data_IF_053518985079
#
_entry.id   IF_053518985079
#
_cell.length_a   1.000
_cell.length_b   1.000
_cell.length_c   1.000
_cell.angle_alpha   90.00
_cell.angle_beta   90.00
_cell.angle_gamma   90.00
#
_symmetry.space_group_name_H-M   'P 1'
#
loop_
_entity.id
_entity.type
_entity.pdbx_description
1 polymer ?
#
# COMPACT_ATOMS: atom_id res chain seq x y z
N UNK A 1 -40.91 12.49 52.36
CA UNK A 1 -41.39 10.82 51.45
C UNK A 1 -40.60 11.21 50.38
N UNK A 2 -38.92 10.26 50.65
CA UNK A 2 -37.91 9.99 49.56
C UNK A 2 -38.70 9.30 48.00
N UNK A 3 -38.24 10.01 47.44
CA UNK A 3 -38.45 9.18 46.00
C UNK A 3 -36.92 8.97 45.29
N UNK A 4 -35.93 7.88 45.36
CA UNK A 4 -34.93 7.73 44.55
C UNK A 4 -35.25 7.48 43.17
N UNK A 5 -35.02 7.78 42.16
CA UNK A 5 -35.38 7.64 40.71
C UNK A 5 -34.15 7.20 40.27
N UNK A 6 -34.16 5.78 40.36
CA UNK A 6 -32.97 5.06 40.12
C UNK A 6 -32.86 4.82 38.57
N UNK A 7 -32.23 5.49 37.39
CA UNK A 7 -31.93 5.23 36.21
C UNK A 7 -30.98 5.26 35.95
N UNK A 8 -30.79 3.52 35.76
CA UNK A 8 -29.54 2.68 35.24
C UNK A 8 -29.48 2.98 33.98
N UNK A 9 -28.98 3.48 32.79
CA UNK A 9 -28.58 3.75 31.79
C UNK A 9 -27.29 2.42 31.66
N UNK A 10 -27.49 2.16 31.69
CA UNK A 10 -26.13 0.92 31.35
C UNK A 10 -26.58 0.74 29.80
N UNK A 11 -26.34 1.92 28.84
CA UNK A 11 -25.75 1.77 27.65
C UNK A 11 -25.03 0.97 27.53
N UNK A 12 -24.83 -0.65 27.02
CA UNK A 12 -23.94 -1.49 26.58
C UNK A 12 -23.28 -1.07 25.13
N UNK A 13 -22.69 -0.08 24.91
CA UNK A 13 -22.12 0.11 24.23
C UNK A 13 -20.96 -1.43 23.78
N UNK A 14 -21.59 -2.14 23.02
CA UNK A 14 -21.52 -3.15 21.86
C UNK A 14 -20.70 -2.63 21.08
N UNK A 15 -19.36 -1.64 21.46
CA UNK A 15 -18.59 -1.88 20.57
C UNK A 15 -18.26 -2.78 19.53
N UNK A 16 -19.37 -3.42 18.07
CA UNK A 16 -18.33 -4.27 17.68
C UNK A 16 -16.61 -4.58 17.65
N UNK A 17 -16.44 -5.35 17.98
CA UNK A 17 -15.02 -5.88 17.49
C UNK A 17 -15.41 -6.60 16.51
N UNK A 18 -15.02 -5.90 15.31
CA UNK A 18 -14.73 -6.46 14.24
C UNK A 18 -13.06 -6.82 14.32
N UNK A 19 -13.16 -8.19 14.89
CA UNK A 19 -12.32 -8.95 14.87
C UNK A 19 -12.11 -9.22 13.27
N UNK A 20 -11.67 -8.33 12.14
CA UNK A 20 -10.99 -8.37 10.82
C UNK A 20 -9.73 -8.68 11.31
N UNK A 21 -9.47 -10.28 11.36
CA UNK A 21 -7.79 -10.34 11.51
C UNK A 21 -6.94 -10.47 10.53
N UNK A 22 -6.51 -9.24 10.86
CA UNK A 22 -5.38 -8.24 9.85
C UNK A 22 -4.55 -8.97 9.74
N UNK A 23 -4.57 -9.87 9.03
CA UNK A 23 -3.55 -11.21 8.76
C UNK A 23 -2.89 -10.85 7.31
N UNK A 24 -1.16 -10.78 6.83
CA UNK A 24 -0.88 -10.63 6.14
C UNK A 24 -1.11 -11.53 4.59
N UNK A 25 -1.94 -12.40 5.07
CA UNK A 25 -1.96 -13.53 4.21
C UNK A 25 -3.15 -13.26 2.93
N UNK A 26 -3.77 -12.07 3.26
CA UNK A 26 -4.64 -11.44 2.17
C UNK A 26 -3.66 -10.90 1.02
N UNK A 27 -2.76 -10.71 1.39
CA UNK A 27 -1.89 -9.59 0.36
C UNK A 27 -0.71 -10.65 0.14
N UNK A 28 -0.02 -11.93 0.67
CA UNK A 28 0.73 -12.66 -0.06
C UNK A 28 0.32 -12.65 -1.68
N UNK A 29 1.33 -13.11 -2.59
CA UNK A 29 1.67 -13.30 -3.46
C UNK A 29 2.04 -12.15 -4.72
N UNK A 30 2.00 -11.77 -6.13
CA UNK A 30 2.10 -11.44 -6.75
C UNK A 30 0.92 -10.48 -7.12
N UNK A 31 1.90 -8.89 -7.77
CA UNK A 31 0.46 -7.96 -7.40
C UNK A 31 1.23 -7.48 -9.11
N UNK A 32 0.44 -6.87 -9.90
CA UNK A 32 0.84 -5.86 -10.71
C UNK A 32 0.11 -4.72 -11.06
N UNK A 33 0.23 -3.73 -11.96
CA UNK A 33 -0.18 -2.66 -11.92
C UNK A 33 0.57 -1.79 -12.98
N UNK A 34 -0.39 -0.63 -12.85
CA UNK A 34 0.33 0.53 -13.64
C UNK A 34 0.66 2.03 -12.82
N UNK A 35 1.51 2.69 -13.37
CA UNK A 35 2.07 4.30 -12.45
C UNK A 35 1.96 5.12 -13.97
N UNK A 36 1.64 6.41 -13.09
CA UNK A 36 1.46 8.13 -14.17
C UNK A 36 1.68 8.59 -13.08
N UNK A 37 2.71 9.87 -13.79
CA UNK A 37 2.92 11.16 -13.24
C UNK A 37 3.18 11.87 -14.32
N UNK A 38 3.56 13.06 -14.04
CA UNK A 38 3.36 14.14 -15.52
C UNK A 38 4.48 14.13 -16.22
N UNK A 39 6.08 13.05 -15.98
CA UNK A 39 6.32 13.32 -17.07
C UNK A 39 7.12 12.27 -17.26
N UNK A 40 6.50 10.77 -16.54
CA UNK A 40 6.60 9.41 -16.52
C UNK A 40 5.46 8.50 -16.69
N UNK A 41 5.21 7.26 -17.63
CA UNK A 41 4.07 6.27 -17.09
C UNK A 41 5.24 4.89 -17.72
N UNK A 42 4.03 3.64 -16.63
CA UNK A 42 4.63 2.79 -17.22
C UNK A 42 3.88 1.66 -16.22
N UNK A 43 4.15 0.38 -16.54
CA UNK A 43 3.93 -1.03 -15.26
C UNK A 43 4.91 -1.39 -14.59
N UNK A 44 4.47 -1.98 -13.59
CA UNK A 44 5.14 -2.47 -12.16
C UNK A 44 4.45 -4.04 -11.85
N UNK A 45 5.57 -4.64 -11.30
CA UNK A 45 4.64 -5.61 -10.64
C UNK A 45 5.69 -6.09 -9.32
N UNK A 46 4.86 -6.23 -8.40
CA UNK A 46 5.93 -6.85 -6.87
C UNK A 46 5.83 -7.82 -6.18
N UNK A 47 6.10 -9.15 -4.92
CA UNK A 47 5.65 -10.09 -4.86
C UNK A 47 5.36 -9.27 -3.29
N UNK A 48 4.71 -9.70 -2.74
CA UNK A 48 4.46 -9.79 -1.18
C UNK A 48 4.99 -10.96 -0.09
N UNK A 49 5.82 -11.51 0.57
CA UNK A 49 6.04 -12.76 0.74
C UNK A 49 5.43 -12.94 2.13
N UNK A 50 5.79 -14.11 2.58
CA UNK A 50 5.12 -14.32 4.02
C UNK A 50 5.19 -13.73 5.36
N UNK A 51 6.67 -13.22 5.43
CA UNK A 51 7.13 -12.33 6.34
C UNK A 51 6.53 -10.55 5.99
N UNK A 52 6.17 -10.31 5.17
CA UNK A 52 5.60 -9.20 4.96
C UNK A 52 6.94 -8.28 3.85
N UNK A 53 7.80 -8.93 3.23
CA UNK A 53 8.70 -8.22 2.79
C UNK A 53 8.66 -8.29 1.21
N UNK A 54 8.90 -6.99 0.77
CA UNK A 54 8.27 -6.42 -0.63
C UNK A 54 9.07 -6.62 -1.71
N UNK A 55 9.28 -7.28 -2.35
CA UNK A 55 10.03 -6.53 -3.86
C UNK A 55 9.70 -6.65 -5.15
N UNK A 56 9.73 -5.51 -5.68
CA UNK A 56 9.33 -4.91 -7.30
C UNK A 56 9.94 -4.76 -8.31
N UNK A 57 9.83 -4.31 -9.24
CA UNK A 57 10.19 -3.89 -10.51
C UNK A 57 9.14 -2.90 -11.03
N UNK A 58 9.70 -1.50 -11.61
CA UNK A 58 9.27 -0.65 -12.83
C UNK A 58 9.50 -0.66 -13.96
N UNK A 59 9.04 -0.55 -14.90
CA UNK A 59 9.24 -0.70 -16.16
C UNK A 59 8.30 0.89 -16.84
N UNK A 60 9.55 1.74 -17.36
CA UNK A 60 9.18 3.32 -17.90
C UNK A 60 8.57 3.33 -19.43
N UNK A 61 7.76 3.41 -19.99
CA UNK A 61 6.99 3.62 -21.03
C UNK A 61 7.94 4.74 -21.79
N UNK A 62 7.77 5.56 -21.15
CA UNK A 62 7.91 7.15 -21.34
C UNK A 62 10.11 7.28 -21.92
N UNK A 63 10.81 6.44 -20.94
CA UNK A 63 12.25 6.92 -21.28
C UNK A 63 13.39 5.49 -21.19
N UNK A 64 12.17 4.11 -20.98
CA UNK A 64 12.75 3.14 -21.90
C UNK A 64 13.58 2.16 -20.37
N UNK A 65 13.09 2.54 -19.05
CA UNK A 65 14.10 2.53 -17.88
C UNK A 65 13.02 1.60 -16.82
N UNK A 66 14.29 0.84 -16.56
CA UNK A 66 13.57 -0.02 -15.30
C UNK A 66 14.53 0.11 -13.91
N UNK A 67 13.10 0.27 -12.69
CA UNK A 67 13.90 0.05 -11.01
C UNK A 67 13.55 -0.88 -11.05
N UNK A 68 14.25 -1.11 -9.22
CA UNK A 68 13.71 -1.90 -8.65
C UNK A 68 13.37 -1.22 -7.40
N UNK A 69 12.67 -1.73 -6.60
CA UNK A 69 12.22 -1.26 -5.11
C UNK A 69 11.87 -2.41 -3.95
N UNK A 70 12.32 -1.89 -2.84
CA UNK A 70 12.28 -3.30 -2.06
C UNK A 70 11.55 -2.23 -0.63
N UNK A 71 10.66 -3.56 0.14
CA UNK A 71 10.43 -2.62 1.88
C UNK A 71 9.38 -3.67 2.46
N UNK A 72 8.44 -3.32 2.72
CA UNK A 72 7.82 -4.07 3.87
C UNK A 72 6.23 -3.72 3.12
N UNK A 73 5.39 -4.59 4.00
CA UNK A 73 4.21 -4.19 3.86
C UNK A 73 3.55 -4.74 5.20
N UNK A 74 2.95 -3.91 6.17
CA UNK A 74 2.06 -4.01 7.43
C UNK A 74 1.00 -4.80 6.92
N UNK A 75 0.45 -5.46 8.31
CA UNK A 75 -1.02 -6.09 8.26
C UNK A 75 -1.81 -5.32 7.93
N UNK A 76 -1.90 -3.74 8.18
CA UNK A 76 -3.10 -3.05 7.73
C UNK A 76 -3.40 -2.55 6.48
N UNK A 77 -2.29 -3.26 5.49
CA UNK A 77 -2.05 -3.07 3.77
C UNK A 77 -1.09 -1.77 3.61
N UNK A 78 -0.66 -1.10 4.51
CA UNK A 78 0.23 -0.13 4.20
C UNK A 78 1.62 -0.67 3.59
N UNK A 79 1.67 -0.51 2.33
CA UNK A 79 2.74 -0.68 1.77
C UNK A 79 3.79 0.80 2.00
N UNK A 80 4.87 0.00 2.41
CA UNK A 80 6.00 1.00 2.59
C UNK A 80 7.83 0.64 1.70
N UNK A 81 8.01 1.51 0.53
CA UNK A 81 9.23 0.62 -0.14
C UNK A 81 9.99 1.87 -0.74
N UNK A 82 11.02 1.55 -1.14
CA UNK A 82 11.94 2.59 -1.41
C UNK A 82 12.74 2.03 -2.73
N UNK A 83 13.45 3.13 -3.81
CA UNK A 83 13.73 2.49 -4.96
C UNK A 83 14.98 2.56 -4.98
N UNK A 84 16.03 1.30 -5.29
CA UNK A 84 16.77 0.96 -5.52
C UNK A 84 17.30 1.81 -6.43
N UNK A 85 19.10 1.64 -5.64
CA UNK A 85 20.76 2.13 -6.80
C UNK A 85 20.30 2.23 -8.11
N UNK A 86 20.96 3.41 -8.98
CA UNK A 86 21.39 4.09 -8.92
C UNK A 86 19.94 5.34 -8.36
N UNK A 87 18.46 5.05 -8.14
CA UNK A 87 17.76 6.23 -7.89
C UNK A 87 17.42 6.18 -6.51
N UNK A 88 16.73 7.42 -5.88
CA UNK A 88 16.80 7.72 -4.74
C UNK A 88 15.15 7.72 -4.68
N UNK A 89 14.36 7.53 -3.77
CA UNK A 89 12.75 7.62 -3.92
C UNK A 89 11.64 6.48 -3.28
N UNK A 90 10.87 6.86 -3.09
CA UNK A 90 9.73 5.78 -2.77
C UNK A 90 9.05 5.00 -3.78
N UNK A 91 8.29 4.14 -2.92
CA UNK A 91 6.71 3.80 -3.82
C UNK A 91 6.18 3.16 -2.95
N UNK A 92 4.92 4.05 -2.21
CA UNK A 92 4.30 3.78 -1.33
C UNK A 92 2.38 3.32 -1.63
N UNK A 93 1.84 2.72 -0.76
CA UNK A 93 0.30 2.89 -0.72
C UNK A 93 -0.62 2.29 0.36
N UNK A 94 -1.46 1.53 -0.51
CA UNK A 94 -2.26 1.06 0.76
C UNK A 94 -3.04 -0.02 -0.32
N UNK A 95 -3.03 -1.52 0.32
CA UNK A 95 -3.91 -2.43 -0.56
C UNK A 95 -4.82 -2.88 0.52
N UNK A 96 -5.80 -3.03 -0.34
CA UNK A 96 -7.43 -3.47 0.33
C UNK A 96 -8.25 -4.33 -1.07
N UNK A 97 -8.32 -5.53 -0.64
CA UNK A 97 -9.95 -6.48 -1.85
C UNK A 97 -9.10 -6.49 -3.22
N UNK A 98 -8.00 -7.12 -2.66
CA UNK A 98 -7.00 -7.31 -3.84
C UNK A 98 -6.99 -6.19 -5.21
N UNK A 99 -7.03 -4.91 -4.62
CA UNK A 99 -6.67 -3.57 -5.35
C UNK A 99 -5.67 -3.08 -4.32
N UNK A 100 -5.15 -2.12 -4.73
CA UNK A 100 -4.03 -1.44 -4.63
C UNK A 100 -4.02 0.21 -5.26
N UNK A 101 -3.52 1.11 -4.51
CA UNK A 101 -2.95 2.51 -5.20
C UNK A 101 -2.12 3.34 -4.16
N UNK A 102 -1.43 4.15 -4.74
CA UNK A 102 -0.96 5.02 -4.01
C UNK A 102 0.01 5.97 -4.74
N UNK A 103 1.28 6.12 -4.25
CA UNK A 103 2.30 7.03 -4.92
C UNK A 103 3.91 6.84 -4.76
N UNK A 104 3.92 7.25 -6.11
CA UNK A 104 5.63 7.44 -6.43
C UNK A 104 6.12 8.75 -6.42
N UNK A 105 8.05 8.13 -5.98
CA UNK A 105 8.77 9.69 -6.58
C UNK A 105 9.96 9.22 -6.94
N UNK A 106 10.47 9.20 -7.66
CA UNK A 106 11.99 9.70 -7.87
C UNK A 106 12.65 11.30 -7.64
N UNK A 107 13.92 10.87 -6.91
CA UNK A 107 14.49 11.95 -7.03
C UNK A 107 15.78 12.28 -8.15
N UNK A 108 15.81 11.53 -8.82
CA UNK A 108 16.80 11.22 -9.74
C UNK A 108 16.12 11.26 -10.99
N UNK A 109 16.38 11.42 -12.36
CA UNK A 109 17.11 12.32 -12.37
C UNK A 109 16.46 13.90 -11.60
N UNK A 110 17.17 14.83 -11.81
CA UNK A 110 16.38 16.81 -11.52
C UNK A 110 15.88 16.96 -12.86
N UNK A 111 15.00 17.41 -13.01
CA UNK A 111 13.70 17.73 -11.83
C UNK A 111 13.22 16.15 -11.49
N UNK A 112 12.99 16.38 -10.01
CA UNK A 112 12.40 14.88 -9.40
C UNK A 112 10.87 14.31 -10.34
N UNK A 113 10.98 13.12 -10.40
CA UNK A 113 9.59 12.56 -11.20
C UNK A 113 8.56 12.19 -9.58
N UNK A 114 7.31 12.20 -10.02
CA UNK A 114 6.34 11.90 -9.02
C UNK A 114 5.22 11.51 -9.97
N UNK A 115 4.16 10.57 -9.07
CA UNK A 115 2.95 10.20 -9.74
C UNK A 115 2.33 9.25 -8.69
N UNK A 116 1.37 8.74 -8.73
CA UNK A 116 0.06 7.71 -8.48
C UNK A 116 0.25 6.50 -9.66
N UNK A 117 0.00 5.57 -8.35
CA UNK A 117 -0.16 4.40 -9.28
C UNK A 117 -1.21 3.51 -8.78
N UNK A 118 -1.40 2.56 -9.31
CA UNK A 118 -2.83 1.72 -9.10
C UNK A 118 -2.56 0.21 -9.57
N UNK A 119 -3.23 -0.86 -8.89
CA UNK A 119 -2.94 -2.42 -8.91
C UNK A 119 -3.91 -3.21 -8.58
N UNK A 120 -3.71 -4.75 -9.10
CA UNK A 120 -4.30 -5.92 -8.92
C UNK A 120 -4.11 -7.03 -8.42
N UNK A 121 -3.87 -7.65 -7.34
CA UNK A 121 -3.35 -8.88 -7.01
C UNK A 121 -3.94 -10.04 -8.12
N UNK A 122 -3.00 -10.58 -8.54
CA UNK A 122 -3.12 -11.28 -9.90
C UNK A 122 -3.81 -12.99 -8.72
N UNK A 123 -4.17 -13.28 -9.91
CA UNK A 123 -5.33 -14.62 -10.06
C UNK A 123 -4.61 -15.65 -9.41
#
# INVERSE_FOLDING_TARGET
MKRIVLLLMTTFFLIGCNTDDDTIYDYIGTWSGTYQGSAEKGNFNFVVANDGKVTGTMHSDTNNENYYFTGRLERSGQLNTELGYPQKGTFSGQLADKKGTGDWKNQLPNPARSGTWTAEKNK
#
